data_IF_278965006735
#
_entry.id   IF_278965006735
#
_cell.length_a   1.000
_cell.length_b   1.000
_cell.length_c   1.000
_cell.angle_alpha   90.00
_cell.angle_beta   90.00
_cell.angle_gamma   90.00
#
_symmetry.space_group_name_H-M   'P 1'
#
loop_
_entity.id
_entity.type
_entity.pdbx_description
1 polymer ?
#
# COMPACT_ATOMS: atom_id res chain seq x y z
N UNK A 1 11.08 3.80 -8.72
CA UNK A 1 11.08 2.67 -9.00
C UNK A 1 12.10 1.25 -8.82
N UNK A 2 11.87 0.35 -9.23
CA UNK A 2 12.49 -0.94 -8.42
C UNK A 2 14.20 -0.97 -9.39
N UNK A 3 13.66 -0.71 -10.65
CA UNK A 3 15.27 -0.57 -11.23
C UNK A 3 16.05 0.96 -11.18
N UNK A 4 15.29 2.01 -10.20
CA UNK A 4 15.83 3.19 -10.01
C UNK A 4 16.08 4.48 -11.26
N UNK A 5 15.37 3.73 -12.22
CA UNK A 5 15.04 4.88 -13.30
C UNK A 5 14.27 5.68 -13.39
N UNK A 6 12.92 5.97 -12.25
CA UNK A 6 11.51 6.57 -12.11
C UNK A 6 11.86 7.08 -10.75
N UNK A 7 11.57 8.20 -10.93
CA UNK A 7 11.00 8.91 -9.44
C UNK A 7 9.48 9.51 -9.27
N UNK A 8 8.99 9.07 -8.13
CA UNK A 8 7.82 9.76 -7.93
C UNK A 8 7.60 10.34 -7.04
N UNK A 9 7.17 11.62 -6.85
CA UNK A 9 7.18 12.34 -5.40
C UNK A 9 5.64 13.19 -5.54
N UNK A 10 4.57 13.29 -4.52
CA UNK A 10 4.02 14.41 -4.51
C UNK A 10 4.69 15.80 -4.12
N UNK A 11 3.88 16.88 -4.10
CA UNK A 11 4.37 18.01 -3.83
C UNK A 11 3.35 18.84 -3.48
N UNK A 12 3.62 19.66 -2.09
CA UNK A 12 2.43 21.71 -2.12
C UNK A 12 2.81 21.88 -3.16
N UNK A 13 1.62 22.85 -4.01
CA UNK A 13 1.29 23.98 -4.81
C UNK A 13 2.13 23.05 -6.39
N UNK A 14 2.60 21.86 -6.77
CA UNK A 14 3.71 21.68 -7.45
C UNK A 14 3.43 20.09 -7.90
N UNK A 15 1.63 19.46 -7.72
CA UNK A 15 1.59 18.49 -8.62
C UNK A 15 1.61 17.28 -7.45
N UNK A 16 1.10 16.19 -8.15
CA UNK A 16 2.48 14.68 -8.02
C UNK A 16 3.10 14.55 -9.29
N UNK A 17 4.15 14.21 -9.19
CA UNK A 17 5.58 14.39 -10.18
C UNK A 17 6.26 13.10 -10.49
N UNK A 18 6.85 12.51 -11.43
CA UNK A 18 7.34 11.63 -12.32
C UNK A 18 8.40 12.61 -12.88
N UNK A 19 9.64 11.76 -12.68
CA UNK A 19 11.07 12.26 -12.81
C UNK A 19 11.71 11.02 -13.04
N UNK A 20 11.88 10.62 -14.79
CA UNK A 20 12.87 9.77 -15.19
C UNK A 20 14.16 9.93 -15.04
N UNK A 21 15.20 9.24 -15.44
CA UNK A 21 16.57 9.13 -15.32
C UNK A 21 16.92 10.12 -15.94
N UNK A 22 17.08 10.85 -17.48
CA UNK A 22 17.59 11.29 -17.62
C UNK A 22 17.06 13.32 -17.21
N UNK A 23 16.02 12.95 -16.30
CA UNK A 23 15.62 14.18 -15.55
C UNK A 23 16.19 14.33 -13.90
N UNK A 24 17.19 13.76 -13.43
CA UNK A 24 17.70 13.85 -11.78
C UNK A 24 18.15 15.09 -12.39
N UNK A 25 18.93 14.86 -13.07
CA UNK A 25 20.17 16.22 -13.60
C UNK A 25 19.67 17.54 -13.89
N UNK A 26 18.53 17.78 -13.77
CA UNK A 26 17.85 18.72 -14.48
C UNK A 26 16.25 18.80 -13.98
N UNK A 27 15.42 19.83 -14.97
CA UNK A 27 14.11 20.34 -14.68
C UNK A 27 13.08 19.43 -15.46
N UNK A 28 13.63 18.39 -15.71
CA UNK A 28 12.87 17.34 -16.79
C UNK A 28 11.62 16.65 -15.53
N UNK A 29 10.25 16.88 -15.29
CA UNK A 29 9.38 16.27 -14.67
C UNK A 29 8.42 16.44 -15.22
N UNK A 30 7.54 15.23 -15.12
CA UNK A 30 5.91 15.00 -15.87
C UNK A 30 4.79 14.97 -14.91
N UNK A 31 3.79 16.03 -14.69
CA UNK A 31 2.80 16.01 -14.13
C UNK A 31 2.25 14.16 -14.28
N UNK A 32 1.64 14.11 -13.39
CA UNK A 32 0.74 13.04 -12.77
C UNK A 32 -0.80 13.21 -12.91
N UNK A 33 -0.68 13.59 -11.72
CA UNK A 33 -1.79 14.50 -11.00
C UNK A 33 -1.97 15.75 -10.56
N UNK A 34 -3.08 16.34 -11.07
CA UNK A 34 -2.90 18.20 -10.42
C UNK A 34 -3.09 18.45 -9.10
N UNK A 35 -2.90 19.42 -8.41
CA UNK A 35 -3.21 19.87 -7.44
C UNK A 35 -1.93 20.02 -6.81
N UNK A 36 -2.19 19.87 -4.97
CA UNK A 36 -1.51 19.11 -4.22
C UNK A 36 -1.17 17.78 -4.28
N UNK A 37 0.10 17.31 -4.03
CA UNK A 37 0.56 15.88 -3.96
C UNK A 37 1.15 15.50 -2.50
N UNK A 38 1.09 14.55 -2.24
CA UNK A 38 2.17 13.75 -0.90
C UNK A 38 2.56 12.73 -1.31
N UNK A 39 1.79 11.47 -0.73
CA UNK A 39 1.98 10.32 -1.01
C UNK A 39 1.80 9.43 -2.46
N UNK A 40 3.36 8.48 -2.76
CA UNK A 40 3.42 8.25 -3.80
C UNK A 40 4.17 6.81 -3.68
N UNK A 41 3.59 5.97 -4.21
CA UNK A 41 4.51 4.72 -4.55
C UNK A 41 4.45 4.04 -5.67
N UNK A 42 5.36 3.31 -6.41
CA UNK A 42 5.60 2.48 -7.08
C UNK A 42 5.83 0.79 -6.86
N UNK A 43 4.81 -0.15 -7.55
CA UNK A 43 5.04 -1.63 -7.05
C UNK A 43 5.99 -1.97 -7.69
N UNK A 44 6.51 -2.69 -6.64
CA UNK A 44 7.94 -3.73 -7.22
C UNK A 44 7.74 -4.70 -8.29
N UNK A 45 6.03 -5.44 -7.91
CA UNK A 45 6.16 -6.48 -8.95
C UNK A 45 5.27 -6.00 -10.44
N UNK A 46 4.90 -5.09 -10.38
CA UNK A 46 4.22 -4.44 -11.11
C UNK A 46 4.88 -3.23 -11.81
N UNK A 47 5.69 -2.71 -12.43
CA UNK A 47 6.28 -1.63 -12.01
C UNK A 47 5.65 -0.65 -13.48
N UNK A 48 4.50 -0.99 -13.56
CA UNK A 48 3.59 -0.02 -14.49
C UNK A 48 3.24 0.70 -13.15
N UNK A 49 2.36 0.08 -12.42
CA UNK A 49 1.60 0.74 -11.25
C UNK A 49 1.67 1.55 -10.48
N UNK A 50 1.28 2.67 -10.56
CA UNK A 50 1.73 3.95 -9.80
C UNK A 50 0.64 4.68 -9.23
N UNK A 51 0.85 4.71 -7.63
CA UNK A 51 0.33 5.19 -5.99
C UNK A 51 0.02 6.64 -6.19
N UNK A 52 -0.83 7.41 -5.71
CA UNK A 52 -0.27 8.83 -5.52
C UNK A 52 -1.85 9.21 -5.31
N UNK A 53 -1.59 10.50 -4.01
CA UNK A 53 -2.66 11.27 -3.56
C UNK A 53 -2.94 12.33 -3.56
N UNK A 54 -4.15 13.48 -3.43
CA UNK A 54 -3.82 14.45 -3.86
C UNK A 54 -4.69 15.05 -2.32
N UNK A 55 -4.95 16.57 -2.26
CA UNK A 55 -5.37 17.02 -0.81
C UNK A 55 -6.91 16.12 -0.53
N UNK A 56 -6.85 16.25 0.77
CA UNK A 56 -8.62 15.14 0.75
C UNK A 56 -8.91 14.16 0.11
N UNK A 57 -7.75 12.97 -0.20
CA UNK A 57 -8.42 12.03 -1.09
C UNK A 57 -9.00 12.85 -2.02
N UNK A 58 -9.26 13.93 -2.72
CA UNK A 58 -9.95 14.31 -3.57
C UNK A 58 -9.69 14.35 -5.14
N UNK A 59 -8.61 13.92 -5.60
CA UNK A 59 -8.74 14.04 -7.00
C UNK A 59 -9.82 13.15 -7.62
N UNK A 60 -10.71 13.90 -8.31
CA UNK A 60 -11.98 13.21 -9.04
C UNK A 60 -13.37 12.43 -8.28
N UNK A 61 -13.02 12.79 -6.99
CA UNK A 61 -13.92 12.01 -5.58
C UNK A 61 -13.98 10.38 -5.54
N UNK A 62 -12.69 9.66 -6.02
CA UNK A 62 -12.58 8.39 -5.85
C UNK A 62 -11.27 8.01 -4.46
N UNK A 63 -11.08 8.77 -4.01
CA UNK A 63 -10.00 8.65 -3.02
C UNK A 63 -8.40 8.77 -3.56
N UNK A 64 -7.52 7.69 -2.86
CA UNK A 64 -6.19 7.28 -3.35
C UNK A 64 -6.37 7.45 -4.80
N UNK A 65 -5.45 7.52 -6.07
CA UNK A 65 -5.01 7.33 -7.32
C UNK A 65 -4.61 5.92 -7.08
N UNK A 66 -4.40 5.22 -8.45
CA UNK A 66 -3.65 3.78 -8.70
C UNK A 66 -4.05 4.44 -10.61
N UNK A 67 -2.61 3.96 -10.97
CA UNK A 67 -2.70 4.02 -12.76
C UNK A 67 -1.50 2.62 -12.83
N UNK A 68 -2.15 1.50 -13.80
CA UNK A 68 -1.29 0.56 -14.27
C UNK A 68 -0.60 0.83 -15.64
N UNK A 69 -0.40 2.64 -16.04
CA UNK A 69 -0.32 3.14 -17.55
C UNK A 69 0.83 4.03 -16.75
N UNK A 70 2.12 3.47 -15.85
CA UNK A 70 2.85 4.54 -15.54
C UNK A 70 2.54 5.83 -14.86
N UNK A 71 1.31 6.11 -14.17
CA UNK A 71 1.20 7.11 -14.30
C UNK A 71 -0.29 8.03 -14.79
N UNK A 72 -0.37 7.36 -16.34
CA UNK A 72 -1.56 8.08 -17.14
C UNK A 72 -3.02 6.95 -17.00
N UNK A 73 -3.85 7.79 -17.04
CA UNK A 73 -5.33 7.45 -16.77
C UNK A 73 -5.49 7.06 -15.80
N UNK A 74 -5.39 7.69 -14.14
CA UNK A 74 -5.58 7.41 -13.19
C UNK A 74 -7.40 6.59 -13.32
N UNK A 75 -7.23 5.69 -12.06
CA UNK A 75 -8.49 5.18 -11.64
C UNK A 75 -8.69 5.35 -9.78
N UNK A 76 -9.95 6.06 -9.08
CA UNK A 76 -9.45 5.56 -7.77
C UNK A 76 -10.05 4.64 -7.34
N UNK A 77 -9.09 4.35 -6.17
CA UNK A 77 -8.92 2.80 -5.35
C UNK A 77 -10.21 2.90 -4.22
N UNK A 78 -11.00 4.01 -3.71
CA UNK A 78 -11.81 3.60 -2.81
C UNK A 78 -13.38 2.58 -3.00
N UNK A 79 -13.84 1.80 -2.31
CA UNK A 79 -14.90 1.15 -2.52
C UNK A 79 -16.21 2.76 -2.22
N UNK A 80 -17.39 2.08 -2.53
CA UNK A 80 -18.21 2.58 -1.97
C UNK A 80 -18.69 3.42 -0.51
N UNK A 81 -18.14 1.66 0.11
CA UNK A 81 -18.19 1.71 1.60
C UNK A 81 -17.09 3.13 1.95
N UNK A 82 -15.90 3.28 1.63
CA UNK A 82 -15.12 3.95 2.23
C UNK A 82 -15.11 5.41 1.58
N UNK A 83 -16.52 5.49 0.50
CA UNK A 83 -16.40 6.97 -0.03
C UNK A 83 -18.24 7.07 1.33
N UNK A 84 -18.52 6.84 1.44
CA UNK A 84 -20.39 7.03 2.23
C UNK A 84 -19.99 8.12 3.27
N UNK A 85 -20.77 8.91 3.15
CA UNK A 85 -20.03 10.13 3.64
C UNK A 85 -21.50 9.97 5.41
N UNK A 86 -21.74 9.12 5.36
CA UNK A 86 -22.32 8.19 6.85
C UNK A 86 -21.51 7.90 7.71
N UNK A 87 -20.23 7.37 7.26
CA UNK A 87 -18.90 7.44 7.94
C UNK A 87 -18.98 8.48 8.70
N UNK A 88 -18.96 9.43 9.56
CA UNK A 88 -18.54 9.11 11.17
C UNK A 88 -19.88 9.03 11.94
N UNK A 89 -20.05 8.11 12.93
CA UNK A 89 -20.67 7.94 14.12
C UNK A 89 -21.57 9.26 14.49
N UNK A 90 -22.77 9.30 13.68
CA UNK A 90 -23.90 10.48 13.97
C UNK A 90 -24.35 11.08 15.56
N UNK A 91 -23.62 10.11 16.41
CA UNK A 91 -24.02 9.81 18.06
C UNK A 91 -22.85 10.25 18.62
N UNK A 92 -21.36 10.47 18.10
CA UNK A 92 -20.17 11.45 18.35
C UNK A 92 -20.20 12.43 18.71
N UNK A 93 -20.34 13.34 20.13
CA UNK A 93 -20.42 14.60 20.73
C UNK A 93 -19.01 15.25 20.39
N UNK A 94 -17.90 14.11 20.14
CA UNK A 94 -16.53 15.29 19.76
C UNK A 94 -15.88 15.51 18.22
N UNK A 95 -16.87 15.16 16.89
CA UNK A 95 -17.02 15.40 15.94
C UNK A 95 -17.15 16.81 15.73
N UNK A 96 -16.65 17.63 16.56
CA UNK A 96 -16.96 18.79 16.45
C UNK A 96 -15.43 19.45 15.90
N UNK A 97 -15.56 20.09 14.72
CA UNK A 97 -14.74 21.13 13.95
C UNK A 97 -15.35 21.82 13.15
N UNK A 98 -15.85 22.97 14.15
CA UNK A 98 -16.75 23.97 13.89
C UNK A 98 -15.41 24.66 13.01
N UNK A 99 -15.08 24.96 11.91
CA UNK A 99 -14.05 25.48 11.44
C UNK A 99 -14.56 26.92 10.75
N UNK A 100 -14.52 27.78 11.37
CA UNK A 100 -14.61 29.58 10.83
C UNK A 100 -15.11 29.53 9.17
N UNK A 101 -16.45 29.63 9.19
CA UNK A 101 -17.58 30.38 8.35
C UNK A 101 -17.26 30.41 6.38
N UNK A 102 -16.55 29.05 6.41
CA UNK A 102 -16.60 28.87 4.63
C UNK A 102 -17.91 28.05 4.16
N UNK A 103 -18.11 28.73 3.44
CA UNK A 103 -19.64 28.26 2.61
C UNK A 103 -19.73 26.82 2.11
N UNK A 104 -21.30 26.36 2.36
CA UNK A 104 -21.66 25.20 2.09
C UNK A 104 -22.34 24.63 1.34
N UNK A 105 -21.47 24.84 -0.02
CA UNK A 105 -21.80 24.92 -1.37
C UNK A 105 -22.16 22.93 -1.20
N UNK A 106 -22.91 22.26 -1.94
CA UNK A 106 -23.62 21.24 -2.25
C UNK A 106 -22.17 20.07 -2.68
N UNK A 107 -21.41 20.56 -3.16
CA UNK A 107 -20.20 20.09 -4.26
C UNK A 107 -19.08 19.46 -3.09
N UNK A 108 -19.36 20.30 -1.86
CA UNK A 108 -18.64 20.12 -0.79
C UNK A 108 -18.36 18.74 0.53
N UNK A 109 -19.74 17.81 0.10
CA UNK A 109 -19.93 17.02 1.20
C UNK A 109 -18.68 15.61 1.57
N UNK A 110 -17.73 15.63 0.40
CA UNK A 110 -17.18 14.92 0.64
C UNK A 110 -15.66 15.43 0.72
N UNK A 111 -15.39 16.86 0.58
CA UNK A 111 -13.80 17.17 1.24
C UNK A 111 -13.55 17.50 2.27
N UNK A 112 -13.97 16.97 3.25
CA UNK A 112 -13.97 17.17 4.75
C UNK A 112 -14.22 15.84 5.28
N UNK A 113 -13.81 15.26 4.59
CA UNK A 113 -14.18 13.14 5.54
C UNK A 113 -12.47 12.97 5.85
N UNK A 114 -11.50 13.10 4.50
CA UNK A 114 -9.98 12.96 4.91
C UNK A 114 -9.61 13.94 4.90
N UNK A 115 -8.32 13.65 5.73
CA UNK A 115 -7.51 14.77 6.15
C UNK A 115 -6.67 15.04 4.82
N UNK A 116 -6.13 16.40 5.08
CA UNK A 116 -5.02 17.13 4.04
C UNK A 116 -3.79 16.15 3.04
N UNK A 117 -3.35 15.42 4.03
CA UNK A 117 -2.58 14.16 3.56
C UNK A 117 -3.10 12.51 3.91
N UNK A 118 -3.24 12.05 3.43
CA UNK A 118 -3.48 10.63 3.32
C UNK A 118 -2.35 9.59 3.43
N UNK A 119 -1.41 9.42 4.55
CA UNK A 119 -0.81 8.43 4.61
C UNK A 119 -0.58 6.73 4.17
N UNK A 120 0.01 6.43 3.56
CA UNK A 120 -0.05 4.93 2.69
C UNK A 120 0.97 4.29 2.25
N UNK A 121 1.38 3.26 2.79
CA UNK A 121 2.05 2.58 2.32
C UNK A 121 2.22 1.03 1.49
N UNK A 122 2.56 0.27 0.68
CA UNK A 122 2.99 -0.52 -0.11
C UNK A 122 3.36 -1.79 0.37
N UNK A 123 3.23 -2.87 0.53
CA UNK A 123 3.89 -3.89 0.80
C UNK A 123 3.75 -4.88 -0.41
N UNK A 124 5.30 -5.66 -0.63
CA UNK A 124 4.97 -6.94 -1.56
C UNK A 124 6.20 -7.87 -1.56
N UNK A 125 5.88 -9.17 -1.58
CA UNK A 125 6.43 -10.16 -2.16
C UNK A 125 6.37 -10.83 -3.20
N UNK A 126 7.30 -11.33 -3.75
CA UNK A 126 7.51 -11.69 -5.38
C UNK A 126 7.54 -13.17 -5.36
N UNK A 127 7.88 -14.04 -3.71
CA UNK A 127 7.72 -15.46 -3.86
C UNK A 127 7.42 -15.60 -2.21
N UNK A 128 6.56 -15.01 -1.60
CA UNK A 128 5.85 -15.48 -0.44
C UNK A 128 5.95 -16.88 0.00
N UNK A 129 6.70 -17.82 0.08
CA UNK A 129 7.14 -19.39 0.55
C UNK A 129 6.17 -19.56 1.94
N UNK A 130 6.25 -18.74 2.77
CA UNK A 130 5.56 -18.50 4.45
C UNK A 130 3.60 -18.51 4.17
N UNK A 131 3.38 -18.05 3.01
CA UNK A 131 1.80 -17.61 3.23
C UNK A 131 0.91 -18.63 3.36
N UNK A 132 0.14 -18.55 3.46
CA UNK A 132 -0.80 -19.78 4.12
C UNK A 132 -2.07 -19.45 2.40
N UNK A 133 -1.94 -18.40 2.18
CA UNK A 133 -3.02 -18.56 1.06
C UNK A 133 -3.08 -18.65 -0.49
N UNK A 134 -3.87 -19.01 -1.10
CA UNK A 134 -3.84 -20.12 -1.57
C UNK A 134 -5.29 -19.58 -2.72
N UNK A 135 -5.14 -19.87 -4.37
CA UNK A 135 -6.03 -19.86 -5.37
C UNK A 135 -6.36 -21.41 -5.50
N UNK A 136 -7.57 -21.42 -6.63
CA UNK A 136 -7.49 -22.27 -7.13
C UNK A 136 -7.41 -22.24 -8.71
N UNK A 137 -6.59 -23.08 -9.19
CA UNK A 137 -6.38 -23.21 -10.76
C UNK A 137 -7.39 -24.19 -11.15
N UNK A 138 -8.44 -23.81 -11.75
CA UNK A 138 -9.45 -24.70 -12.14
C UNK A 138 -8.72 -24.93 -13.75
N UNK A 139 -8.42 -26.47 -14.25
CA UNK A 139 -7.70 -26.13 -15.95
C UNK A 139 -9.52 -26.16 -16.80
N UNK A 140 -9.32 -25.47 -17.58
CA UNK A 140 -10.47 -25.20 -18.67
C UNK A 140 -9.63 -25.51 -19.83
N UNK A 141 -10.61 -25.25 -20.88
CA UNK A 141 -9.62 -25.27 -22.63
C UNK A 141 -8.85 -24.15 -22.91
N UNK A 142 -8.41 -23.23 -21.97
CA UNK A 142 -8.06 -21.68 -22.13
C UNK A 142 -6.53 -21.78 -21.48
N UNK A 143 -5.99 -22.99 -20.90
CA UNK A 143 -4.81 -22.66 -20.01
C UNK A 143 -3.35 -21.98 -20.70
N UNK A 144 -3.06 -21.24 -20.81
CA UNK A 144 -1.89 -20.91 -21.15
C UNK A 144 -0.43 -21.81 -20.46
N UNK A 145 -0.11 -22.82 -21.94
CA UNK A 145 1.30 -23.44 -21.27
C UNK A 145 2.58 -23.10 -22.06
N UNK A 146 3.56 -22.86 -21.16
CA UNK A 146 5.00 -22.36 -22.18
C UNK A 146 5.57 -23.34 -22.89
N UNK A 147 4.85 -24.42 -23.00
CA UNK A 147 5.70 -25.18 -24.10
C UNK A 147 4.89 -25.13 -25.87
N UNK A 148 5.82 -24.45 -26.16
CA UNK A 148 6.42 -25.06 -27.67
C UNK A 148 5.75 -25.18 -28.59
N UNK A 149 4.12 -25.51 -28.97
CA UNK A 149 3.28 -25.85 -30.06
C UNK A 149 2.05 -24.95 -30.07
N UNK A 150 1.59 -24.40 -31.17
CA UNK A 150 0.80 -23.96 -31.77
C UNK A 150 -0.53 -24.50 -31.99
N UNK A 151 -1.75 -24.22 -31.88
CA UNK A 151 -3.27 -24.15 -32.78
C UNK A 151 -4.52 -23.52 -31.95
N UNK A 152 -4.93 -22.55 -32.88
CA UNK A 152 -5.75 -21.69 -32.64
C UNK A 152 -6.93 -20.84 -31.63
N UNK A 153 -7.11 -19.93 -31.10
CA UNK A 153 -7.70 -19.21 -29.60
C UNK A 153 -9.64 -19.62 -29.28
N UNK A 154 -10.00 -19.62 -29.11
CA UNK A 154 -11.24 -19.05 -28.17
C UNK A 154 -11.28 -17.39 -28.29
N UNK A 155 -12.54 -16.95 -28.59
CA UNK A 155 -12.78 -15.87 -28.84
C UNK A 155 -13.18 -15.45 -27.30
N UNK A 156 -14.13 -16.37 -26.48
CA UNK A 156 -14.49 -16.21 -25.02
C UNK A 156 -13.79 -15.81 -24.12
N UNK A 157 -12.71 -16.28 -24.30
CA UNK A 157 -11.54 -15.93 -22.96
C UNK A 157 -10.61 -15.12 -23.32
N UNK A 158 -10.89 -14.42 -24.47
CA UNK A 158 -9.97 -13.13 -24.62
C UNK A 158 -10.63 -12.23 -23.62
N UNK A 159 -11.27 -11.95 -23.14
CA UNK A 159 -12.35 -11.26 -22.35
C UNK A 159 -11.72 -11.24 -21.09
N UNK A 160 -11.20 -11.93 -20.28
CA UNK A 160 -10.35 -12.18 -19.22
C UNK A 160 -8.90 -11.24 -19.36
N UNK A 161 -8.56 -11.81 -20.26
CA UNK A 161 -7.18 -11.09 -20.76
C UNK A 161 -7.13 -10.28 -21.58
N UNK A 162 -7.89 -9.47 -22.59
CA UNK A 162 -7.86 -8.16 -22.92
C UNK A 162 -8.60 -7.25 -22.09
N UNK A 163 -8.98 -7.31 -21.02
CA UNK A 163 -9.11 -6.53 -19.98
C UNK A 163 -7.54 -6.49 -19.37
N UNK A 164 -6.48 -7.22 -19.46
CA UNK A 164 -5.31 -7.33 -18.65
C UNK A 164 -4.46 -6.88 -20.23
N UNK A 165 -4.76 -6.46 -21.02
CA UNK A 165 -3.53 -6.00 -22.37
C UNK A 165 -2.14 -5.56 -22.07
N UNK A 166 -1.74 -5.27 -20.88
CA UNK A 166 -0.20 -5.19 -20.56
C UNK A 166 0.12 -6.93 -20.12
N UNK A 167 -0.41 -7.83 -19.65
CA UNK A 167 -0.18 -9.19 -19.65
C UNK A 167 0.45 -9.59 -21.30
N UNK A 168 -0.64 -9.29 -22.12
CA UNK A 168 -0.11 -10.05 -23.67
C UNK A 168 0.85 -9.25 -24.41
N UNK A 169 1.40 -7.74 -24.06
CA UNK A 169 2.05 -7.33 -24.12
C UNK A 169 3.72 -7.50 -23.86
N UNK A 170 3.68 -8.18 -22.53
CA UNK A 170 4.95 -7.89 -22.27
C UNK A 170 5.01 -10.08 -22.23
N UNK A 171 4.44 -10.62 -22.63
CA UNK A 171 4.66 -12.02 -22.81
C UNK A 171 5.62 -11.98 -24.11
N UNK A 172 5.51 -11.11 -25.17
CA UNK A 172 5.82 -11.47 -26.56
C UNK A 172 5.31 -12.50 -27.25
N UNK A 173 5.14 -12.48 -28.52
CA UNK A 173 4.60 -13.34 -29.43
C UNK A 173 4.85 -15.22 -29.49
N UNK A 174 5.26 -15.27 -28.09
CA UNK A 174 6.05 -16.58 -27.68
C UNK A 174 5.16 -17.60 -26.68
N UNK A 175 3.96 -17.30 -26.41
CA UNK A 175 3.26 -17.93 -25.27
C UNK A 175 2.24 -18.13 -25.94
N UNK A 176 1.92 -20.19 -25.73
CA UNK A 176 0.97 -20.69 -26.41
C UNK A 176 -0.75 -20.67 -25.46
N UNK A 177 -1.63 -20.13 -25.63
CA UNK A 177 -2.86 -20.50 -25.38
C UNK A 177 -3.27 -21.83 -26.08
N UNK A 178 -3.56 -23.24 -24.80
CA UNK A 178 -2.92 -24.53 -25.23
C UNK A 178 -4.77 -25.09 -24.79
N UNK A 179 -5.57 -25.06 -25.98
CA UNK A 179 -7.09 -25.72 -25.76
C UNK A 179 -6.72 -27.28 -25.39
N UNK A 180 -6.41 -27.82 -24.43
CA UNK A 180 -6.13 -29.24 -24.19
C UNK A 180 -6.18 -29.45 -22.85
N UNK A 181 -7.15 -30.55 -22.86
CA UNK A 181 -6.81 -31.90 -21.82
C UNK A 181 -5.73 -32.07 -21.11
N UNK A 182 -4.99 -31.81 -19.59
CA UNK A 182 -3.91 -31.00 -19.56
C UNK A 182 -3.32 -32.59 -18.77
N UNK A 183 -4.42 -33.80 -18.54
CA UNK A 183 -3.96 -34.86 -17.94
C UNK A 183 -2.92 -35.25 -18.74
N UNK A 184 -2.29 -35.24 -19.88
CA UNK A 184 -1.08 -36.14 -20.03
C UNK A 184 -0.07 -35.09 -19.88
N UNK A 185 0.10 -34.03 -19.17
CA UNK A 185 1.49 -33.18 -18.50
C UNK A 185 1.29 -32.98 -17.18
N UNK A 186 1.65 -34.20 -16.54
CA UNK A 186 2.40 -34.17 -14.94
C UNK A 186 3.86 -33.21 -15.32
N UNK A 187 4.48 -32.34 -14.57
CA UNK A 187 5.57 -31.39 -14.63
C UNK A 187 5.45 -30.46 -16.00
N UNK A 188 4.63 -30.26 -16.47
CA UNK A 188 4.65 -29.07 -16.97
C UNK A 188 3.99 -27.89 -16.44
N UNK A 189 4.84 -26.67 -16.64
CA UNK A 189 4.52 -25.41 -15.87
C UNK A 189 3.42 -24.78 -16.94
N UNK A 190 2.16 -24.13 -15.80
CA UNK A 190 1.24 -23.22 -16.30
C UNK A 190 1.37 -21.90 -15.80
N UNK A 191 0.51 -21.01 -16.19
CA UNK A 191 0.53 -19.72 -15.71
C UNK A 191 -0.81 -19.58 -15.12
N UNK A 192 -0.49 -18.78 -14.26
CA UNK A 192 -1.56 -18.84 -12.67
C UNK A 192 -1.69 -17.23 -12.41
N UNK A 193 -2.98 -17.08 -12.30
CA UNK A 193 -3.28 -15.85 -11.83
C UNK A 193 -3.59 -15.47 -10.31
N UNK A 194 -2.85 -14.65 -9.34
CA UNK A 194 -2.92 -14.30 -7.94
C UNK A 194 -4.19 -13.73 -7.93
N UNK A 195 -4.71 -13.66 -6.74
CA UNK A 195 -6.00 -12.74 -6.56
C UNK A 195 -5.58 -10.70 -6.52
N UNK A 196 -4.21 -10.64 -6.10
CA UNK A 196 -3.90 -9.71 -6.24
C UNK A 196 -3.78 -9.41 -7.95
N UNK A 197 -3.59 -9.88 -9.00
CA UNK A 197 -3.78 -10.11 -10.48
C UNK A 197 -2.47 -10.48 -10.92
N UNK A 198 -1.43 -10.38 -10.35
CA UNK A 198 0.30 -10.51 -11.05
C UNK A 198 -0.41 -12.29 -11.28
N UNK A 199 0.54 -12.58 -12.46
CA UNK A 199 0.59 -13.78 -12.49
C UNK A 199 2.08 -14.33 -12.77
N UNK A 200 1.90 -15.56 -12.19
CA UNK A 200 3.44 -16.80 -11.90
C UNK A 200 3.21 -17.94 -12.71
N UNK A 201 4.36 -18.64 -12.38
CA UNK A 201 4.76 -19.84 -13.10
C UNK A 201 4.25 -20.44 -11.90
N UNK A 202 3.34 -22.04 -12.17
CA UNK A 202 3.49 -22.89 -11.25
C UNK A 202 3.39 -24.44 -11.97
N UNK A 203 4.46 -25.65 -11.47
CA UNK A 203 4.83 -26.90 -11.59
C UNK A 203 3.81 -27.80 -11.64
N UNK A 204 2.24 -28.31 -12.08
CA UNK A 204 1.49 -29.27 -12.54
C UNK A 204 1.81 -30.35 -11.35
N UNK A 205 1.63 -30.65 -10.37
CA UNK A 205 2.05 -31.91 -9.94
C UNK A 205 1.65 -33.56 -10.06
N UNK A 206 0.91 -32.93 -11.07
CA UNK A 206 -0.18 -34.30 -11.84
C UNK A 206 -0.85 -33.81 -13.17
N UNK A 207 -0.88 -34.03 -14.21
CA UNK A 207 -1.87 -33.56 -15.61
C UNK A 207 -3.48 -33.73 -14.54
N UNK A 208 -4.31 -32.81 -15.18
CA UNK A 208 -5.39 -32.26 -14.46
C UNK A 208 -6.25 -32.74 -16.12
N UNK A 209 -7.23 -33.34 -15.91
CA UNK A 209 -8.29 -33.31 -16.91
C UNK A 209 -9.60 -32.09 -17.12
N UNK A 210 -10.24 -32.27 -17.74
CA UNK A 210 -11.06 -30.16 -18.08
C UNK A 210 -11.82 -30.09 -17.12
N UNK A 211 -11.98 -29.13 -16.39
CA UNK A 211 -12.70 -28.62 -15.01
C UNK A 211 -12.31 -29.54 -14.04
N UNK A 212 -10.96 -29.76 -14.10
CA UNK A 212 -10.65 -30.26 -12.80
C UNK A 212 -9.63 -28.88 -12.27
N UNK A 213 -9.30 -29.40 -10.68
CA UNK A 213 -9.17 -27.57 -9.85
C UNK A 213 -7.24 -28.72 -9.32
N UNK A 214 -6.68 -28.07 -8.75
CA UNK A 214 -5.81 -27.59 -8.37
C UNK A 214 -5.49 -26.50 -7.23
N UNK A 215 -5.11 -27.07 -5.81
CA UNK A 215 -4.86 -25.92 -4.72
C UNK A 215 -3.33 -25.31 -5.28
N UNK A 216 -3.37 -24.17 -5.59
CA UNK A 216 -2.19 -23.33 -5.60
C UNK A 216 -1.55 -22.38 -4.61
N UNK A 217 -0.40 -22.57 -4.08
CA UNK A 217 -0.02 -21.08 -3.06
C UNK A 217 0.13 -20.07 -4.24
N UNK A 218 -0.51 -19.43 -3.27
CA UNK A 218 -0.40 -17.95 -3.73
C UNK A 218 0.77 -16.91 -3.27
N UNK A 219 1.63 -17.39 -3.93
CA UNK A 219 2.96 -16.87 -3.31
C UNK A 219 3.64 -15.41 -4.04
N UNK A 220 2.07 -14.41 -4.64
CA UNK A 220 2.70 -13.62 -5.11
C UNK A 220 1.56 -12.73 -4.30
N UNK A 221 2.33 -11.73 -3.12
CA UNK A 221 1.65 -11.22 -1.87
C UNK A 221 1.41 -9.53 -2.75
N UNK A 222 0.47 -9.25 -2.06
CA UNK A 222 0.84 -7.46 -1.98
C UNK A 222 -0.24 -7.08 -0.93
N UNK A 223 0.02 -5.95 0.24
CA UNK A 223 -0.62 -5.41 1.01
C UNK A 223 -0.58 -4.23 0.48
N UNK A 224 -1.60 -3.03 0.86
CA UNK A 224 -1.64 -1.82 0.67
C UNK A 224 -2.11 -1.25 1.97
N UNK A 225 -1.96 -0.66 2.50
CA UNK A 225 -2.20 0.24 3.91
C UNK A 225 -1.89 1.34 4.10
N UNK A 226 -3.49 2.26 4.09
CA UNK A 226 -4.01 3.65 4.48
C UNK A 226 -3.94 4.24 6.06
N UNK A 227 -4.08 5.26 6.37
CA UNK A 227 -4.26 5.85 7.40
C UNK A 227 -4.81 6.81 7.45
N UNK A 228 -6.23 6.86 7.76
CA UNK A 228 -7.43 7.94 7.69
C UNK A 228 -7.55 8.26 9.21
N UNK A 229 -7.67 9.48 9.84
CA UNK A 229 -8.20 9.83 11.09
C UNK A 229 -7.52 8.64 12.47
N UNK A 230 -8.72 8.29 13.01
CA UNK A 230 -8.08 6.75 14.17
C UNK A 230 -8.68 5.74 13.59
N UNK A 231 -8.38 5.87 11.86
CA UNK A 231 -8.57 4.39 11.38
C UNK A 231 -7.63 3.82 10.70
N UNK A 232 -6.93 2.49 10.56
CA UNK A 232 -6.03 1.77 9.63
C UNK A 232 -7.07 1.02 8.69
N UNK A 233 -6.22 1.29 7.63
CA UNK A 233 -7.53 -0.05 6.29
C UNK A 233 -5.99 -0.55 5.79
N UNK A 234 -6.73 -1.40 5.36
CA UNK A 234 -5.62 -2.58 4.42
C UNK A 234 -6.48 -2.93 3.57
N UNK A 235 -5.75 -3.12 1.90
CA UNK A 235 -6.19 -3.91 0.75
C UNK A 235 -5.97 -5.11 0.38
N UNK A 236 -5.79 -5.92 0.23
CA UNK A 236 -5.03 -7.11 -0.91
C UNK A 236 -5.18 -6.98 -2.27
N UNK A 237 -6.07 -5.75 -2.98
CA UNK A 237 -6.53 -5.87 -4.32
C UNK A 237 -6.37 -4.71 -4.88
N UNK A 238 -4.53 -4.13 -4.24
CA UNK A 238 -4.15 -3.01 -4.74
C UNK A 238 -3.69 -2.77 -6.31
N UNK A 239 -3.67 -4.07 -6.78
CA UNK A 239 -2.82 -4.41 -7.90
C UNK A 239 -3.70 -4.91 -8.89
N UNK A 240 -5.36 -5.05 -8.30
CA UNK A 240 -6.24 -5.85 -9.42
C UNK A 240 -6.91 -4.82 -9.92
N UNK A 241 -6.92 -4.50 -11.08
CA UNK A 241 -7.57 -3.54 -12.14
C UNK A 241 -8.84 -4.10 -12.77
N UNK A 242 -9.08 -5.73 -12.24
CA UNK A 242 -10.27 -5.80 -12.78
C UNK A 242 -11.39 -5.71 -11.92
N UNK A 243 -11.39 -5.21 -11.11
CA UNK A 243 -12.31 -4.89 -9.79
C UNK A 243 -12.07 -3.88 -9.02
N UNK A 244 -12.76 -3.22 -8.55
CA UNK A 244 -13.40 -2.09 -7.14
C UNK A 244 -12.16 -2.83 -6.01
N UNK A 245 -11.68 -2.25 -5.39
CA UNK A 245 -10.72 -3.46 -3.94
C UNK A 245 -11.52 -2.70 -3.10
N UNK A 246 -11.85 -4.18 -2.13
CA UNK A 246 -12.07 -4.43 -0.58
C UNK A 246 -11.03 -4.04 0.33
N UNK A 247 -11.66 -3.65 1.03
CA UNK A 247 -10.87 -2.90 2.37
C UNK A 247 -11.42 -3.35 3.73
N UNK A 248 -10.21 -3.62 4.57
CA UNK A 248 -10.71 -4.33 5.87
C UNK A 248 -10.12 -3.28 7.13
N UNK A 249 -10.85 -3.04 7.61
CA UNK A 249 -10.17 -1.87 8.89
C UNK A 249 -9.34 -2.58 9.97
N UNK A 250 -8.11 -2.51 9.82
CA UNK A 250 -6.95 -3.60 10.71
C UNK A 250 -6.98 -2.77 12.23
N UNK A 251 -7.06 -1.19 12.42
CA UNK A 251 -7.30 -0.96 13.45
C UNK A 251 -8.10 0.66 13.61
N UNK A 252 -8.82 0.53 14.88
CA UNK A 252 -10.30 1.72 14.71
C UNK A 252 -9.84 2.32 16.10
N UNK A 253 -10.45 3.87 16.70
CA UNK A 253 -9.86 4.87 17.79
C UNK A 253 -8.78 4.46 18.03
N UNK A 254 -7.77 4.61 17.51
CA UNK A 254 -6.58 4.30 17.46
C UNK A 254 -5.52 5.84 18.06
N UNK A 255 -6.20 6.81 18.23
CA UNK A 255 -6.14 7.99 19.19
C UNK A 255 -4.60 8.51 18.39
N UNK A 256 -4.48 8.48 17.23
CA UNK A 256 -3.35 9.04 15.88
C UNK A 256 -3.90 10.78 16.02
N UNK A 257 -5.33 11.02 16.15
CA UNK A 257 -5.53 12.24 15.30
C UNK A 257 -5.59 12.12 14.15
N UNK A 258 -4.63 12.87 13.84
CA UNK A 258 -4.12 13.37 12.30
C UNK A 258 -2.97 12.55 12.05
N UNK A 259 -3.24 11.22 11.25
CA UNK A 259 -2.00 10.49 10.96
C UNK A 259 -1.08 11.01 10.12
N UNK A 260 0.15 11.15 10.37
CA UNK A 260 1.49 11.91 9.46
C UNK A 260 1.96 11.24 8.40
N UNK A 261 2.33 9.89 8.89
CA UNK A 261 3.33 9.28 8.55
C UNK A 261 3.13 6.98 8.64
N UNK A 262 3.22 6.80 8.12
CA UNK A 262 3.05 5.11 7.55
C UNK A 262 4.86 4.37 7.28
N UNK A 263 5.07 3.46 7.79
CA UNK A 263 5.45 2.29 7.01
C UNK A 263 5.46 1.24 7.22
N UNK A 264 5.55 0.26 6.44
CA UNK A 264 5.99 -1.04 6.36
C UNK A 264 6.85 -2.09 6.29
N UNK A 265 7.05 -3.17 7.51
CA UNK A 265 8.57 -3.80 7.47
C UNK A 265 8.18 -4.60 6.53
N UNK A 266 10.03 -4.45 6.13
CA UNK A 266 9.99 -5.42 5.25
C UNK A 266 9.58 -7.21 5.15
N UNK A 267 9.01 -7.39 6.07
CA UNK A 267 8.86 -8.68 6.12
C UNK A 267 7.15 -8.92 6.14
N UNK A 268 6.67 -7.55 5.66
CA UNK A 268 4.72 -7.94 5.64
C UNK A 268 4.06 -8.01 6.80
N UNK A 269 4.43 -7.93 8.21
CA UNK A 269 3.79 -8.58 9.27
C UNK A 269 3.61 -6.79 10.32
N UNK A 270 4.66 -6.34 10.37
CA UNK A 270 3.92 -5.10 10.66
C UNK A 270 4.02 -3.77 9.97
N UNK A 271 3.30 -2.73 10.60
CA UNK A 271 2.86 -1.58 10.40
C UNK A 271 3.53 -0.56 11.28
N UNK A 272 4.06 0.65 11.43
CA UNK A 272 4.46 1.68 12.24
C UNK A 272 3.34 2.55 11.61
N UNK A 273 2.60 3.35 12.53
CA UNK A 273 1.66 4.40 12.23
C UNK A 273 2.53 6.00 13.50
N UNK A 274 2.83 6.99 12.72
CA UNK A 274 2.88 8.21 13.22
C UNK A 274 1.29 9.22 13.33
N UNK A 275 0.92 9.97 14.12
CA UNK A 275 0.03 11.19 13.83
C UNK A 275 -0.03 12.38 15.19
N UNK A 276 -0.81 12.88 15.20
CA UNK A 276 -0.51 13.98 16.20
C UNK A 276 -2.40 13.95 16.18
N UNK A 277 -2.55 14.30 17.72
CA UNK A 277 -3.42 15.23 18.33
C UNK A 277 -3.41 15.82 19.08
N UNK A 278 -3.82 17.17 19.02
CA UNK A 278 -4.10 18.23 20.16
C UNK A 278 -2.63 18.35 20.68
N UNK A 279 -1.72 18.31 19.66
CA UNK A 279 -0.25 18.85 19.77
C UNK A 279 1.19 17.66 20.51
N UNK A 280 0.39 16.84 20.71
CA UNK A 280 1.32 15.45 20.77
C UNK A 280 0.88 14.73 19.86
N UNK A 281 2.41 14.07 19.23
CA UNK A 281 2.92 13.48 18.79
C UNK A 281 2.49 11.50 19.09
N UNK A 282 1.63 10.90 18.28
CA UNK A 282 1.72 9.07 18.75
C UNK A 282 2.52 8.35 17.90
N UNK A 283 2.85 7.59 17.89
CA UNK A 283 3.52 5.97 17.33
C UNK A 283 2.51 5.07 18.10
N UNK A 284 1.76 4.40 17.28
CA UNK A 284 1.17 3.06 17.02
C UNK A 284 1.88 1.97 16.09
N UNK A 285 2.14 0.18 16.89
CA UNK A 285 2.32 -0.24 15.84
C UNK A 285 1.09 -1.58 15.69
N UNK A 286 0.96 -2.04 14.45
CA UNK A 286 0.10 -3.27 14.15
C UNK A 286 1.12 -3.87 13.69
N UNK A 287 0.62 -5.71 14.24
CA UNK A 287 1.28 -6.41 13.84
C UNK A 287 0.47 -7.77 13.64
N UNK A 288 1.10 -9.12 13.27
CA UNK A 288 0.51 -9.85 12.77
C UNK A 288 -0.29 -10.24 11.47
N UNK A 289 0.00 -8.81 10.41
CA UNK A 289 -0.89 -8.96 9.50
C UNK A 289 -0.53 -9.96 8.25
N UNK A 290 0.86 -10.20 8.02
CA UNK A 290 1.17 -11.65 7.09
C UNK A 290 0.06 -12.69 7.53
N UNK A 291 -0.33 -13.14 8.65
CA UNK A 291 -0.91 -14.88 9.09
C UNK A 291 -2.75 -14.23 8.65
N UNK A 292 -2.95 -13.26 8.15
CA UNK A 292 -4.90 -13.39 8.12
C UNK A 292 -5.18 -13.28 6.60
N UNK A 293 -6.23 -13.98 6.42
CA UNK A 293 -6.99 -14.10 5.54
C UNK A 293 -7.89 -13.13 5.55
N UNK A 294 -7.44 -12.13 4.35
CA UNK A 294 -8.48 -11.04 3.84
C UNK A 294 -8.93 -11.05 2.78
N UNK A 295 -10.56 -11.50 2.81
CA UNK A 295 -10.87 -11.86 1.66
C UNK A 295 -12.50 -10.61 1.21
N UNK A 296 -12.96 -11.05 0.40
CA UNK A 296 -14.32 -9.97 0.26
C UNK A 296 -15.40 -10.20 1.23
N UNK A 297 -15.36 -11.66 1.39
CA UNK A 297 -16.71 -12.22 2.28
C UNK A 297 -15.82 -11.74 3.68
N UNK A 298 -15.02 -11.23 4.36
CA UNK A 298 -14.86 -10.39 5.86
C UNK A 298 -14.35 -8.84 5.66
N UNK A 299 -14.39 -8.02 4.30
CA UNK A 299 -14.38 -6.94 4.05
C UNK A 299 -15.16 -5.75 4.78
N UNK A 300 -15.44 -4.87 4.15
CA UNK A 300 -16.62 -3.27 4.79
C UNK A 300 -17.45 -3.62 6.27
N UNK A 301 -16.83 -3.31 7.03
CA UNK A 301 -17.31 -3.86 8.64
C UNK A 301 -17.36 -5.38 9.21
N UNK A 302 -17.11 -6.15 8.24
CA UNK A 302 -17.63 -7.50 8.28
C UNK A 302 -16.14 -8.18 9.14
N UNK A 303 -14.46 -7.29 8.92
CA UNK A 303 -13.73 -7.46 9.52
C UNK A 303 -13.78 -7.42 11.19
N UNK A 304 -13.31 -8.15 11.72
CA UNK A 304 -12.92 -8.11 12.86
C UNK A 304 -11.32 -8.15 13.38
N UNK A 305 -10.61 -7.06 13.08
CA UNK A 305 -9.14 -7.32 13.70
C UNK A 305 -8.39 -8.16 14.30
N UNK A 306 -9.28 -7.77 15.87
CA UNK A 306 -8.62 -8.92 17.07
C UNK A 306 -8.89 -9.98 17.17
N UNK A 307 -10.41 -10.57 16.30
CA UNK A 307 -10.75 -12.18 16.30
C UNK A 307 -10.14 -12.85 15.01
N UNK A 308 -9.47 -12.14 14.35
CA UNK A 308 -8.53 -12.73 13.14
C UNK A 308 -6.76 -12.69 13.97
N UNK A 309 -6.57 -12.10 14.76
CA UNK A 309 -5.41 -12.00 15.28
C UNK A 309 -4.55 -11.20 15.09
N UNK A 310 -5.29 -10.00 14.32
CA UNK A 310 -4.23 -8.69 14.04
C UNK A 310 -4.21 -8.35 15.68
N UNK A 311 -2.50 -7.49 15.83
CA UNK A 311 -2.01 -6.82 16.85
C UNK A 311 -1.83 -5.62 17.07
N UNK A 312 -2.73 -4.82 17.43
CA UNK A 312 -2.98 -3.53 18.26
C UNK A 312 -2.04 -3.12 19.33
N UNK A 313 -1.22 -2.33 19.00
CA UNK A 313 -0.36 -1.53 20.26
C UNK A 313 0.10 0.07 20.05
N UNK A 314 -0.45 0.83 21.00
CA UNK A 314 -0.11 2.11 21.52
C UNK A 314 1.21 2.19 21.61
N UNK A 315 2.55 2.65 21.45
CA UNK A 315 3.96 2.33 21.75
C UNK A 315 4.59 3.74 22.40
N UNK A 316 3.75 4.73 21.50
CA UNK A 316 4.60 6.29 22.21
C UNK A 316 3.82 7.38 22.21
N UNK A 317 3.93 8.18 23.18
CA UNK A 317 3.48 9.61 22.63
C UNK A 317 4.31 10.42 23.38
N UNK A 318 4.85 11.72 21.85
CA UNK A 318 5.85 12.61 22.32
C UNK A 318 5.00 13.99 22.26
N UNK A 319 5.85 14.93 23.33
CA UNK A 319 5.07 16.29 23.39
C UNK A 319 5.34 17.09 21.93
N UNK A 320 5.65 16.59 20.95
CA UNK A 320 5.76 17.47 19.57
C UNK A 320 4.82 16.48 18.91
N UNK A 321 4.51 16.83 17.45
CA UNK A 321 4.28 16.65 16.56
C UNK A 321 4.84 15.65 16.11
N UNK A 322 4.35 14.06 15.98
CA UNK A 322 5.19 13.29 15.13
C UNK A 322 5.05 13.04 13.47
N UNK A 323 5.72 13.36 12.91
CA UNK A 323 6.06 13.61 11.31
C UNK A 323 6.27 12.55 10.69
N UNK A 324 7.76 11.70 11.12
CA UNK A 324 7.85 10.91 10.18
C UNK A 324 8.32 9.39 10.80
N UNK A 325 7.78 7.95 10.15
CA UNK A 325 8.40 7.32 10.77
C UNK A 325 8.33 6.20 9.74
N UNK A 326 9.75 4.91 10.31
CA UNK A 326 10.40 4.31 9.15
C UNK A 326 10.78 3.27 10.10
N UNK A 327 10.97 1.88 9.33
CA UNK A 327 11.63 0.97 9.52
C UNK A 327 12.86 0.37 8.80
N UNK A 328 13.78 -0.21 10.16
CA UNK A 328 15.26 -0.47 10.09
C UNK A 328 15.27 -1.41 8.50
N UNK A 329 16.28 -1.25 7.43
CA UNK A 329 16.42 -2.30 6.63
C UNK A 329 16.53 -4.03 7.08
N UNK A 330 15.77 -4.96 6.79
CA UNK A 330 16.28 -6.38 7.55
C UNK A 330 16.10 -6.37 8.87
N UNK A 331 15.61 -5.51 9.46
CA UNK A 331 15.62 -5.74 11.05
C UNK A 331 14.27 -4.45 11.52
N UNK A 332 12.98 -4.95 11.67
CA UNK A 332 12.00 -4.26 12.20
C UNK A 332 12.15 -4.08 13.51
N UNK A 333 13.01 -4.14 14.17
CA UNK A 333 12.92 -3.78 15.69
C UNK A 333 13.63 -2.68 16.03
N UNK A 334 14.13 -2.41 14.53
CA UNK A 334 15.06 -1.20 14.11
C UNK A 334 13.63 0.06 13.58
N UNK A 335 13.66 1.09 14.63
CA UNK A 335 12.72 2.02 13.52
C UNK A 335 13.26 3.42 14.27
N UNK A 336 13.04 4.70 13.05
CA UNK A 336 13.13 6.03 13.46
C UNK A 336 11.89 6.77 13.49
N UNK A 337 11.74 7.43 14.41
CA UNK A 337 10.53 8.66 14.34
C UNK A 337 10.61 9.75 14.39
N UNK A 338 10.58 10.79 13.56
CA UNK A 338 10.99 12.62 13.88
C UNK A 338 9.99 13.34 13.96
N UNK A 339 10.28 13.96 14.81
CA UNK A 339 9.40 14.92 15.06
C UNK A 339 9.31 16.73 14.88
N UNK A 340 7.67 17.45 14.68
CA UNK A 340 8.44 18.86 14.36
C UNK A 340 8.66 19.93 15.45
N UNK A 341 8.06 20.84 15.35
CA UNK A 341 7.99 22.48 15.88
C UNK A 341 9.20 22.60 16.12
N UNK A 342 9.20 24.57 16.30
CA UNK A 342 10.48 24.98 15.90
C UNK A 342 10.65 25.07 17.61
N UNK A 343 12.26 25.40 18.20
CA UNK A 343 12.20 25.90 19.40
C UNK A 343 12.48 24.84 20.09
N UNK A 344 12.31 23.68 19.82
CA UNK A 344 12.87 22.37 21.08
C UNK A 344 14.35 21.78 20.41
N UNK A 345 14.56 20.70 21.14
CA UNK A 345 15.96 20.57 20.90
C UNK A 345 15.67 18.94 20.44
N UNK A 346 14.95 18.40 20.31
CA UNK A 346 14.61 16.86 20.82
C UNK A 346 13.92 16.43 19.47
N UNK A 347 14.15 16.13 18.17
CA UNK A 347 13.73 16.00 17.08
C UNK A 347 13.81 14.09 16.45
N UNK A 348 14.82 13.53 16.73
CA UNK A 348 15.12 12.14 16.33
C UNK A 348 14.69 11.37 17.26
N UNK A 349 14.00 10.41 17.24
CA UNK A 349 14.25 9.28 18.18
C UNK A 349 14.75 7.68 17.34
N UNK A 350 15.19 6.83 17.95
CA UNK A 350 15.33 5.47 17.63
C UNK A 350 14.98 4.46 18.36
N UNK A 351 14.55 3.67 18.01
CA UNK A 351 14.24 2.11 18.49
C UNK A 351 15.00 1.23 18.25
N UNK A 352 15.58 0.22 19.17
CA UNK A 352 16.58 -1.22 18.80
C UNK A 352 15.64 -2.42 18.94
N UNK A 353 14.82 -2.38 19.90
CA UNK A 353 13.50 -2.89 20.42
C UNK A 353 12.17 -3.01 19.97
N UNK A 354 11.74 -2.59 19.11
CA UNK A 354 10.51 -1.81 18.81
C UNK A 354 9.41 -2.86 18.61
N UNK A 355 9.88 -3.72 18.51
CA UNK A 355 9.15 -5.15 18.47
C UNK A 355 8.84 -6.27 19.48
N UNK A 356 9.24 -5.81 20.93
CA UNK A 356 8.96 -5.80 22.24
C UNK A 356 7.80 -5.72 22.62
N UNK A 357 6.63 -6.04 23.56
CA UNK A 357 5.99 -5.58 24.21
C UNK A 357 5.72 -4.18 24.29
N UNK A 358 4.53 -3.51 24.26
CA UNK A 358 4.43 -1.95 24.24
C UNK A 358 5.44 -1.34 25.09
N UNK A 359 4.92 -1.61 26.22
CA UNK A 359 5.49 -1.37 27.81
C UNK A 359 7.43 -1.23 27.76
N UNK A 360 7.44 -2.11 27.21
CA UNK A 360 9.21 -2.50 27.83
C UNK A 360 9.83 -1.49 26.00
N UNK A 361 9.38 -1.18 24.93
CA UNK A 361 9.86 -0.36 23.57
C UNK A 361 10.34 0.72 24.89
N UNK A 362 11.87 1.16 23.85
CA UNK A 362 12.52 2.16 24.40
C UNK A 362 12.87 2.79 23.19
N UNK A 363 12.78 4.37 23.44
CA UNK A 363 13.38 5.38 22.34
C UNK A 363 14.69 6.27 22.53
N UNK A 364 15.75 6.35 22.13
CA UNK A 364 17.24 7.23 22.70
C UNK A 364 16.80 8.12 21.41
N UNK A 365 17.14 9.76 22.17
CA UNK A 365 17.10 10.67 20.95
C UNK A 365 18.74 10.35 20.57
N UNK A 366 18.43 10.70 19.36
CA UNK A 366 19.29 10.47 18.03
C UNK A 366 19.84 11.87 17.24
N UNK A 367 18.85 12.91 17.80
CA UNK A 367 19.26 14.32 17.15
C UNK A 367 20.76 14.68 17.06
N UNK A 368 21.32 14.56 17.91
CA UNK A 368 22.57 15.05 17.87
C UNK A 368 22.81 16.49 17.87
N UNK A 369 24.09 17.23 17.04
CA UNK A 369 23.76 18.61 16.71
C UNK A 369 22.83 19.01 15.53
N UNK A 370 21.74 18.49 15.39
CA UNK A 370 20.51 19.33 14.46
C UNK A 370 20.10 20.32 15.15
N UNK A 371 19.95 22.05 14.50
CA UNK A 371 19.40 23.05 15.21
C UNK A 371 18.14 22.46 15.56
N UNK A 372 17.41 23.08 16.61
CA UNK A 372 15.88 23.26 17.25
C UNK A 372 14.88 23.59 16.36
N UNK A 373 14.84 22.72 14.79
CA UNK A 373 14.06 22.98 14.09
C UNK A 373 13.46 21.93 13.54
N UNK A 374 12.36 21.76 13.19
CA UNK A 374 11.47 20.57 13.16
C UNK A 374 12.00 19.74 12.16
N UNK A 375 12.03 18.48 12.21
CA UNK A 375 12.48 16.97 10.97
C UNK A 375 11.05 16.51 10.86
N UNK A 376 10.65 16.81 9.39
CA UNK A 376 9.95 15.95 8.58
C UNK A 376 9.50 14.14 7.80
N UNK A 377 10.99 14.16 8.23
CA UNK A 377 10.89 12.54 7.18
C UNK A 377 12.19 12.11 8.02
N UNK A 378 12.61 10.72 8.05
CA UNK A 378 13.60 10.02 7.94
C UNK A 378 13.57 8.92 7.33
N UNK A 379 14.40 8.43 6.62
CA UNK A 379 14.95 6.91 6.31
C UNK A 379 16.32 6.61 6.22
N UNK A 380 16.22 5.27 6.31
CA UNK A 380 17.21 4.27 6.75
C UNK A 380 17.87 4.50 5.16
N UNK A 381 19.64 4.37 5.27
CA UNK A 381 20.40 3.82 4.20
C UNK A 381 19.91 2.35 3.67
N UNK A 382 19.51 2.14 2.42
CA UNK A 382 18.98 0.81 2.47
C UNK A 382 20.17 -0.43 2.66
N UNK A 383 21.44 0.25 1.98
CA UNK A 383 21.78 -0.91 2.78
C UNK A 383 23.07 -0.69 3.96
N UNK A 384 22.69 -0.21 4.48
CA UNK A 384 23.48 0.21 6.20
C UNK A 384 22.19 1.15 7.05
N UNK A 385 22.25 0.50 8.07
CA UNK A 385 21.08 0.34 8.94
C UNK A 385 21.99 1.23 10.17
N UNK A 386 23.72 1.80 9.74
CA UNK A 386 23.71 2.79 10.91
C UNK A 386 24.00 4.10 10.11
N UNK A 387 23.10 4.39 8.89
CA UNK A 387 22.99 5.56 8.29
C UNK A 387 21.46 6.50 8.18
N UNK A 388 22.07 7.51 8.49
CA UNK A 388 20.10 7.74 7.97
C UNK A 388 20.19 9.19 7.57
N UNK A 389 19.46 9.16 6.17
CA UNK A 389 18.53 10.40 5.65
C UNK A 389 17.97 11.53 6.50
N UNK A 390 18.27 12.31 6.73
CA UNK A 390 17.04 13.50 7.71
C UNK A 390 16.46 14.10 6.52
N UNK A 391 15.05 14.56 6.56
CA UNK A 391 14.48 15.67 5.50
C UNK A 391 14.11 16.69 7.09
N UNK A 392 14.55 18.05 6.47
CA UNK A 392 14.29 19.16 7.61
C UNK A 392 13.98 20.26 7.09
N UNK A 393 13.02 21.10 7.98
CA UNK A 393 12.79 23.07 7.40
C UNK A 393 14.45 23.58 6.99
N UNK A 394 14.30 24.96 6.54
CA UNK A 394 15.36 25.50 6.67
C UNK A 394 15.35 26.50 7.20
#
# INVERSE_FOLDING_TARGET
SPNGNVVVGGTQDNNTVKIESDGFSGSKGRQLLGGDGFYAEISNLKPSVFFFESQNAAFNRDGIQRSNENGSNPEGMFSEYLLDPQFPDINNPDNIFRDNGFDVDQRNRYTRIYQFNTPFSLWEEGNDTLTADSIVFTSDTSVILKAGKVKNPDPELANLYANDDEHFNELGNNRFQARVDISQFPGDTVEVRSENGIFFDFVLPNGLGVSENVKVQDIKQSKFVMAIRNEIWLTTDALNFTKTPTWHRIADNTGLGTPTSIDFSEDGRSVIVAGYDRGQGKVIRIDSLRQVDYTAQNANDEFNPSAEGVEFSSIRTFNNVATGVTFGPKNKSKVLVTLGNYGVPDHVYYSDNFMDSSQNVTFTNVTANLPAMPVYDALFHANNSDTVLIGTEF
#
